data_IF_049224705016
#
_entry.id   IF_049224705016
#
_cell.length_a   1.000
_cell.length_b   1.000
_cell.length_c   1.000
_cell.angle_alpha   90.00
_cell.angle_beta   90.00
_cell.angle_gamma   90.00
#
_symmetry.space_group_name_H-M   'P 1'
#
loop_
_entity.id
_entity.type
_entity.pdbx_description
1 polymer ?
#
# COMPACT_ATOMS: atom_id res chain seq x y z
N UNK A 1 19.01 -0.12 -0.61
CA UNK A 1 18.36 1.51 -0.97
C UNK A 1 16.79 0.74 -1.23
N UNK A 2 15.72 2.05 -0.28
CA UNK A 2 14.95 2.03 -0.23
C UNK A 2 14.21 2.96 -1.88
N UNK A 3 13.42 1.95 -2.44
CA UNK A 3 13.08 2.63 -3.99
C UNK A 3 11.62 3.43 -3.23
N UNK A 4 12.18 4.78 -4.10
CA UNK A 4 10.82 5.96 -4.41
C UNK A 4 9.08 4.73 -4.88
N UNK A 5 8.35 5.16 -4.00
CA UNK A 5 7.05 4.99 -4.67
C UNK A 5 6.81 3.35 -3.79
N UNK A 6 7.72 2.93 -3.02
CA UNK A 6 7.35 1.65 -2.22
C UNK A 6 6.26 1.83 -1.64
N UNK A 7 6.21 2.93 -0.50
CA UNK A 7 4.38 3.17 0.17
C UNK A 7 3.70 3.96 -0.77
N UNK A 8 2.58 3.63 -0.67
CA UNK A 8 1.31 3.94 -1.94
C UNK A 8 0.62 5.19 -0.71
N UNK A 9 0.13 6.55 -1.03
CA UNK A 9 -0.79 7.15 -0.42
C UNK A 9 -2.53 7.01 -0.58
N UNK A 10 -3.38 6.47 0.08
CA UNK A 10 -4.41 6.39 0.06
C UNK A 10 -5.21 7.34 0.89
N UNK A 11 -6.67 7.67 0.25
CA UNK A 11 -7.72 8.58 1.40
C UNK A 11 -8.42 7.52 1.64
N UNK A 12 -8.65 7.55 2.84
CA UNK A 12 -9.69 6.64 3.92
C UNK A 12 -10.55 7.34 4.69
N UNK A 13 -12.21 7.71 4.91
CA UNK A 13 -12.98 8.19 5.88
C UNK A 13 -11.98 9.32 5.93
N UNK A 14 -11.82 10.42 5.40
CA UNK A 14 -11.10 11.73 5.34
C UNK A 14 -9.81 12.29 5.74
N UNK A 15 -9.10 10.90 5.95
CA UNK A 15 -8.07 10.77 6.75
C UNK A 15 -6.75 9.91 5.21
N UNK A 16 -5.54 10.74 5.60
CA UNK A 16 -4.46 10.31 4.81
C UNK A 16 -4.14 8.92 5.12
N UNK A 17 -4.32 7.73 4.93
CA UNK A 17 -3.44 6.38 5.24
C UNK A 17 -2.20 6.21 4.07
N UNK A 18 -1.55 5.48 4.38
CA UNK A 18 -0.42 4.21 3.51
C UNK A 18 -0.70 3.20 3.12
N UNK A 19 -0.45 2.35 2.18
CA UNK A 19 0.00 1.06 2.23
C UNK A 19 1.34 0.62 1.84
N UNK A 20 1.35 -0.25 2.97
CA UNK A 20 3.48 -0.90 2.71
C UNK A 20 2.37 -2.34 2.96
N UNK A 21 3.69 -2.51 1.39
CA UNK A 21 3.89 -4.09 0.85
C UNK A 21 4.46 -4.70 2.09
N UNK A 22 3.60 -6.43 2.18
CA UNK A 22 3.99 -6.78 3.30
C UNK A 22 4.55 -8.71 2.44
N UNK A 23 5.60 -8.66 2.59
CA UNK A 23 6.08 -9.93 2.07
C UNK A 23 6.21 -11.03 2.63
N UNK A 24 5.22 -12.42 2.61
CA UNK A 24 5.40 -13.29 3.98
C UNK A 24 5.78 -14.58 3.66
N UNK A 25 6.57 -14.69 1.94
CA UNK A 25 7.26 -16.12 1.63
C UNK A 25 8.52 -15.63 0.92
N UNK A 26 8.36 -14.58 0.54
CA UNK A 26 9.27 -14.27 -0.05
C UNK A 26 9.16 -12.88 -0.84
N UNK A 27 10.49 -12.31 0.01
CA UNK A 27 11.26 -11.27 -0.39
C UNK A 27 11.01 -10.30 -1.39
N UNK A 28 11.14 -10.91 -2.28
CA UNK A 28 10.71 -10.29 -4.18
C UNK A 28 9.58 -9.83 -4.13
N UNK A 29 8.40 -10.87 -3.49
CA UNK A 29 7.08 -10.80 -3.79
C UNK A 29 6.05 -10.34 -2.72
N UNK A 30 5.40 -9.42 -2.92
CA UNK A 30 4.67 -8.61 -1.52
C UNK A 30 2.76 -9.86 -1.75
N UNK A 31 2.24 -10.11 -0.87
CA UNK A 31 1.55 -11.06 -1.11
C UNK A 31 -0.10 -10.18 -0.68
N UNK A 32 0.36 -9.29 0.20
CA UNK A 32 -0.56 -8.15 1.34
C UNK A 32 -0.23 -6.84 1.15
N UNK A 33 -0.86 -6.22 0.93
CA UNK A 33 -0.80 -4.68 2.02
C UNK A 33 -1.00 -4.31 2.81
N UNK A 34 -0.62 -3.65 4.24
CA UNK A 34 -1.49 -3.50 5.43
C UNK A 34 -1.34 -2.01 5.16
N UNK A 35 -2.72 -1.15 5.71
CA UNK A 35 -2.91 0.47 5.71
C UNK A 35 -2.19 0.69 7.06
N UNK A 36 -1.76 1.59 6.74
CA UNK A 36 -0.59 2.64 8.07
C UNK A 36 -1.71 4.01 8.66
N UNK A 37 -2.14 4.53 9.45
CA UNK A 37 -2.46 5.50 9.93
C UNK A 37 -1.62 6.26 10.89
N UNK A 38 -0.73 7.16 10.46
CA UNK A 38 -0.36 8.33 11.77
C UNK A 38 -1.14 8.64 13.17
N UNK A 39 -0.45 8.07 13.82
CA UNK A 39 -1.01 8.64 15.63
C UNK A 39 -0.14 9.09 16.52
N UNK A 40 -0.11 10.08 16.75
CA UNK A 40 0.80 10.83 17.47
C UNK A 40 2.02 10.78 18.03
N UNK A 41 2.65 10.61 16.37
CA UNK A 41 4.15 9.81 16.44
C UNK A 41 4.69 9.08 15.99
N UNK A 42 3.52 7.96 15.33
CA UNK A 42 3.55 5.93 15.34
C UNK A 42 3.05 5.89 14.09
N UNK A 43 3.05 4.90 13.26
CA UNK A 43 2.16 4.45 12.53
C UNK A 43 1.48 3.27 12.76
N UNK A 44 0.15 3.03 13.00
CA UNK A 44 -0.61 1.89 13.24
C UNK A 44 -1.16 1.21 12.08
N UNK A 45 -0.63 0.21 11.87
CA UNK A 45 -1.10 -0.92 10.71
C UNK A 45 -2.67 -1.18 11.34
N UNK A 46 -3.64 -1.05 10.66
CA UNK A 46 -5.12 -1.33 11.16
C UNK A 46 -5.64 -2.72 10.40
N UNK A 47 -4.90 -3.13 8.84
CA UNK A 47 -5.78 -3.94 8.12
C UNK A 47 -4.85 -4.52 7.30
N UNK A 48 -4.77 -5.84 6.68
CA UNK A 48 -4.09 -6.06 5.27
C UNK A 48 -4.97 -6.57 4.97
N UNK A 49 -4.98 -6.36 3.63
CA UNK A 49 -5.45 -6.54 2.12
C UNK A 49 -5.04 -6.94 0.81
N UNK A 50 -5.28 -7.65 0.64
CA UNK A 50 -5.08 -8.53 -0.48
C UNK A 50 -4.65 -7.52 -1.67
N UNK A 51 -3.31 -7.63 -2.23
CA UNK A 51 -2.84 -6.62 -3.36
C UNK A 51 -4.20 -6.34 -4.72
N UNK A 52 -5.08 -6.65 -4.72
CA UNK A 52 -6.18 -6.08 -5.93
C UNK A 52 -7.23 -5.64 -4.83
N UNK A 53 -7.54 -5.62 -3.68
CA UNK A 53 -8.38 -5.06 -2.75
C UNK A 53 -7.35 -3.52 -2.67
N UNK A 54 -6.59 -3.60 -2.08
CA UNK A 54 -5.62 -2.25 -2.13
C UNK A 54 -5.39 -1.56 -3.45
N UNK A 55 -5.43 -2.20 -4.81
CA UNK A 55 -5.68 -1.31 -6.03
C UNK A 55 -7.18 -1.11 -6.13
N UNK A 56 -8.29 -1.83 -6.03
CA UNK A 56 -9.51 -1.23 -5.83
C UNK A 56 -10.34 -0.76 -5.06
N UNK A 57 -9.55 -0.31 -4.00
CA UNK A 57 -10.13 0.32 -2.97
C UNK A 57 -9.39 1.33 -2.79
N UNK A 58 -8.24 1.60 -2.58
CA UNK A 58 -7.50 2.45 -2.77
C UNK A 58 -7.91 4.11 -3.66
N UNK A 59 -8.45 4.65 -2.55
CA UNK A 59 -9.05 6.29 -3.65
C UNK A 59 -7.53 6.84 -3.45
N UNK A 60 -6.75 6.45 -4.42
CA UNK A 60 -5.34 7.14 -5.16
C UNK A 60 -5.81 8.46 -4.92
N UNK A 61 -4.92 9.53 -4.23
CA UNK A 61 -4.63 10.62 -4.25
C UNK A 61 -3.80 10.74 -5.72
N UNK A 62 -2.72 10.13 -6.40
CA UNK A 62 -1.97 9.77 -6.87
C UNK A 62 -2.15 8.69 -7.96
N UNK A 63 -1.58 8.85 -9.14
CA UNK A 63 -1.68 7.83 -9.68
C UNK A 63 -0.75 6.63 -8.87
N UNK A 64 -0.58 5.11 -9.10
CA UNK A 64 0.19 4.51 -8.23
C UNK A 64 1.46 4.40 -9.87
N UNK A 65 2.59 4.87 -8.91
CA UNK A 65 3.96 4.60 -9.69
C UNK A 65 4.42 2.84 -8.77
N UNK A 66 4.10 2.59 -7.61
CA UNK A 66 4.25 1.51 -6.51
C UNK A 66 4.36 0.36 -8.29
N UNK A 67 5.91 -0.14 -8.45
CA UNK A 67 5.47 -1.45 -8.94
C UNK A 67 4.86 -3.11 -8.49
N UNK A 68 4.99 -2.92 -7.17
CA UNK A 68 4.46 -4.22 -6.75
C UNK A 68 3.07 -4.23 -7.03
N UNK A 69 1.83 -2.84 -7.23
CA UNK A 69 0.74 -2.46 -7.05
C UNK A 69 0.29 -2.37 -8.61
N UNK A 70 1.12 -1.60 -9.61
CA UNK A 70 0.85 -1.30 -11.17
C UNK A 70 1.13 -2.46 -11.93
N UNK A 71 1.49 -3.50 -10.99
CA UNK A 71 2.12 -4.87 -12.14
C UNK A 71 0.16 -5.47 -12.49
N UNK A 72 -0.44 -5.74 -11.06
CA UNK A 72 -1.76 -5.98 -11.36
C UNK A 72 -2.45 -5.66 -12.95
N UNK A 73 -1.95 -4.79 -13.35
CA UNK A 73 -3.08 -3.74 -14.23
C UNK A 73 -1.86 -4.10 -15.74
N UNK A 74 -0.93 -4.12 -15.59
CA UNK A 74 -0.07 -4.70 -16.74
C UNK A 74 -0.33 -6.00 -17.60
N UNK A 75 -1.08 -6.52 -18.59
CA UNK A 75 -1.31 -7.16 -19.33
C UNK A 75 0.50 -7.28 -20.28
#
# INVERSE_FOLDING_TARGET
>A
VIEPGLVVPQGYQNQLQFLLPICLTDMEKPNLAMTLTERNGYYLGSTCLTLEMAYLNARMIARPIAPWLTSLVKK
#
